data_IF_268414006707
#
_entry.id   IF_268414006707
#
_cell.length_a   1.000
_cell.length_b   1.000
_cell.length_c   1.000
_cell.angle_alpha   90.00
_cell.angle_beta   90.00
_cell.angle_gamma   90.00
#
_symmetry.space_group_name_H-M   'P 1'
#
loop_
_entity.id
_entity.type
_entity.pdbx_description
1 polymer ?
#
# COMPACT_ATOMS: atom_id res chain seq x y z
N UNK A 1 -10.15 -2.67 13.64
CA UNK A 1 -8.87 -4.02 14.87
C UNK A 1 -8.32 -4.25 13.56
N UNK A 2 -7.28 -3.38 13.79
CA UNK A 2 -5.40 -4.16 12.74
C UNK A 2 -5.18 -5.39 12.57
N UNK A 3 -5.15 -6.07 11.87
CA UNK A 3 -5.13 -7.65 10.96
C UNK A 3 -3.45 -7.19 11.50
N UNK A 4 -2.70 -7.94 12.47
CA UNK A 4 -1.45 -8.13 13.37
C UNK A 4 -0.88 -9.29 11.84
N UNK A 5 -1.35 -10.16 10.89
CA UNK A 5 -1.31 -11.07 10.38
C UNK A 5 -1.17 -10.22 8.38
N UNK A 6 -1.34 -9.00 8.21
CA UNK A 6 -0.99 -8.86 6.78
C UNK A 6 0.75 -8.58 6.14
N UNK A 7 1.13 -9.11 7.22
CA UNK A 7 2.57 -8.80 6.75
C UNK A 7 3.20 -10.78 6.44
N UNK A 8 2.66 -10.91 7.32
CA UNK A 8 2.80 -12.62 6.84
C UNK A 8 1.90 -13.14 5.80
N UNK A 9 1.04 -12.55 5.38
CA UNK A 9 0.08 -13.19 4.17
C UNK A 9 1.28 -12.29 2.93
N UNK A 10 1.46 -11.24 3.07
CA UNK A 10 2.47 -10.72 2.07
C UNK A 10 3.76 -11.36 1.99
N UNK A 11 4.64 -11.72 2.98
CA UNK A 11 5.75 -12.68 2.63
C UNK A 11 5.02 -14.24 2.00
N UNK A 12 4.18 -14.74 2.55
CA UNK A 12 3.79 -15.98 2.10
C UNK A 12 3.72 -15.97 0.19
N UNK A 13 2.69 -14.21 -0.04
CA UNK A 13 2.04 -14.44 -1.06
C UNK A 13 3.43 -14.15 -2.20
N UNK A 14 4.25 -13.34 -2.17
CA UNK A 14 5.84 -12.89 -2.05
C UNK A 14 6.42 -14.43 -2.59
N UNK A 15 6.46 -15.10 -1.85
CA UNK A 15 7.12 -16.55 -2.10
C UNK A 15 6.26 -17.46 -3.18
N UNK A 16 5.48 -17.41 -2.91
CA UNK A 16 4.55 -18.18 -4.46
C UNK A 16 4.27 -17.37 -5.62
N UNK A 17 4.54 -16.22 -5.58
CA UNK A 17 4.82 -14.89 -7.02
C UNK A 17 6.11 -15.67 -7.58
N UNK A 18 7.25 -16.03 -6.82
CA UNK A 18 8.72 -16.22 -6.97
C UNK A 18 8.73 -17.93 -7.50
N UNK A 19 8.17 -18.91 -6.53
CA UNK A 19 7.92 -19.96 -7.25
C UNK A 19 6.75 -20.49 -8.58
N UNK A 20 6.21 -19.54 -8.62
CA UNK A 20 5.48 -19.66 -9.82
C UNK A 20 6.28 -18.99 -11.46
N UNK A 21 7.06 -17.77 -10.96
CA UNK A 21 7.86 -16.85 -11.80
C UNK A 21 9.26 -18.16 -12.43
N UNK A 22 9.54 -19.15 -11.16
CA UNK A 22 10.52 -20.22 -11.24
C UNK A 22 9.67 -21.32 -12.05
N UNK A 23 8.54 -21.71 -11.99
CA UNK A 23 7.88 -22.78 -12.95
C UNK A 23 7.68 -21.61 -14.16
N UNK A 24 7.64 -20.99 -14.44
CA UNK A 24 7.42 -20.48 -15.62
C UNK A 24 8.51 -20.26 -16.48
N UNK A 25 9.54 -20.34 -16.13
CA UNK A 25 11.64 -20.12 -16.01
C UNK A 25 12.24 -21.39 -16.79
N UNK A 26 11.20 -22.33 -15.91
CA UNK A 26 12.01 -23.56 -16.02
C UNK A 26 11.20 -24.52 -17.14
N UNK A 27 9.97 -24.00 -17.79
CA UNK A 27 9.38 -24.32 -18.50
C UNK A 27 10.08 -24.08 -20.09
N UNK A 28 10.95 -22.94 -20.03
CA UNK A 28 11.61 -22.73 -20.84
C UNK A 28 10.52 -22.17 -22.10
N UNK A 29 11.47 -22.42 -23.21
CA UNK A 29 10.65 -21.49 -24.82
C UNK A 29 9.55 -22.59 -25.20
N UNK A 30 8.82 -22.25 -26.32
CA UNK A 30 7.94 -22.52 -26.96
C UNK A 30 8.44 -24.57 -27.51
N UNK A 31 7.35 -25.21 -27.10
CA UNK A 31 7.93 -26.13 -27.72
C UNK A 31 7.97 -26.10 -29.40
N UNK A 32 9.46 -25.89 -30.11
CA UNK A 32 9.47 -26.31 -31.89
C UNK A 32 9.16 -27.30 -31.70
N UNK A 33 8.98 -27.96 -33.14
CA UNK A 33 8.66 -29.36 -33.88
C UNK A 33 9.77 -30.11 -34.22
N UNK A 34 9.82 -31.59 -33.62
CA UNK A 34 11.01 -31.92 -33.42
C UNK A 34 10.55 -32.87 -35.22
N UNK A 35 11.86 -32.64 -35.82
CA UNK A 35 11.26 -33.60 -37.10
C UNK A 35 11.48 -34.77 -36.75
N UNK A 36 12.01 -35.66 -36.33
CA UNK A 36 12.11 -37.46 -36.23
C UNK A 36 10.25 -38.06 -35.74
N UNK A 37 9.84 -37.09 -34.83
CA UNK A 37 8.75 -37.07 -34.59
C UNK A 37 7.39 -36.88 -35.21
N UNK A 38 6.72 -38.09 -35.57
CA UNK A 38 5.16 -38.09 -36.30
C UNK A 38 4.52 -36.68 -35.86
N UNK A 39 3.61 -36.35 -36.35
CA UNK A 39 2.73 -35.28 -36.16
C UNK A 39 2.16 -34.97 -35.10
N UNK A 40 1.34 -36.30 -34.52
CA UNK A 40 0.80 -36.26 -33.29
C UNK A 40 1.12 -35.76 -31.69
N UNK A 41 2.73 -36.63 -31.91
CA UNK A 41 3.55 -36.48 -30.76
C UNK A 41 3.78 -34.58 -30.85
N UNK A 42 4.38 -34.06 -31.68
CA UNK A 42 4.81 -33.02 -31.51
C UNK A 42 3.36 -32.18 -31.18
N UNK A 43 2.12 -32.54 -31.49
CA UNK A 43 0.72 -31.69 -31.26
C UNK A 43 0.81 -31.94 -29.82
N UNK A 44 0.77 -33.35 -29.04
CA UNK A 44 0.98 -33.87 -27.88
C UNK A 44 1.80 -32.94 -26.86
N UNK A 45 2.85 -32.82 -27.33
CA UNK A 45 4.09 -32.17 -26.83
C UNK A 45 3.80 -30.38 -26.48
N UNK A 46 3.76 -29.87 -27.63
CA UNK A 46 2.85 -28.53 -27.67
C UNK A 46 1.67 -28.50 -26.97
N UNK A 47 0.61 -28.73 -26.60
CA UNK A 47 -0.63 -28.91 -26.11
C UNK A 47 -0.15 -29.07 -24.54
N UNK A 48 0.98 -30.28 -24.18
CA UNK A 48 1.25 -30.12 -23.25
C UNK A 48 2.39 -29.05 -22.14
N UNK A 49 2.89 -28.15 -23.18
CA UNK A 49 3.75 -27.32 -23.00
C UNK A 49 2.76 -25.81 -22.67
N UNK A 50 1.72 -25.92 -23.81
CA UNK A 50 0.58 -24.40 -23.54
C UNK A 50 -0.32 -25.13 -22.53
N UNK A 51 -0.51 -26.00 -21.83
CA UNK A 51 -1.49 -26.29 -20.48
C UNK A 51 -0.32 -26.12 -19.73
N UNK A 52 0.86 -26.85 -19.36
CA UNK A 52 1.81 -25.99 -18.46
C UNK A 52 1.97 -24.77 -18.06
N UNK A 53 2.43 -24.15 -19.08
CA UNK A 53 3.03 -22.61 -18.93
C UNK A 53 1.01 -21.78 -19.24
N UNK A 54 -0.14 -22.32 -19.53
CA UNK A 54 -0.88 -21.22 -19.38
C UNK A 54 -1.80 -21.75 -17.29
N UNK A 55 -1.00 -22.66 -16.97
CA UNK A 55 -1.48 -22.84 -15.72
C UNK A 55 -0.72 -22.02 -14.65
N UNK A 56 0.81 -21.99 -15.23
CA UNK A 56 1.70 -21.60 -14.07
C UNK A 56 1.19 -19.79 -13.89
N UNK A 57 0.85 -19.30 -15.31
CA UNK A 57 0.77 -18.45 -15.69
C UNK A 57 -0.48 -17.69 -15.05
N UNK A 58 -1.85 -18.46 -14.90
CA UNK A 58 -3.22 -17.81 -14.26
C UNK A 58 -2.34 -18.36 -12.99
N UNK A 59 -1.74 -19.05 -12.39
CA UNK A 59 -1.10 -19.23 -11.08
C UNK A 59 -0.19 -17.93 -10.62
N UNK A 60 0.41 -17.75 -11.35
CA UNK A 60 1.09 -16.00 -11.08
C UNK A 60 -0.11 -14.73 -10.96
N UNK A 61 -0.84 -14.90 -11.88
CA UNK A 61 -1.43 -14.23 -11.61
C UNK A 61 -2.51 -13.64 -10.81
N UNK A 62 -2.90 -14.52 -10.29
CA UNK A 62 -3.87 -14.95 -9.02
C UNK A 62 -3.75 -14.60 -7.62
N UNK A 63 -1.60 -14.90 -7.78
CA UNK A 63 -1.09 -14.52 -6.42
C UNK A 63 -1.07 -13.02 -6.39
N UNK A 64 -0.49 -12.48 -7.57
CA UNK A 64 -0.03 -11.00 -7.69
C UNK A 64 -1.73 -10.15 -7.77
N UNK A 65 -2.79 -10.82 -7.90
CA UNK A 65 -3.71 -9.96 -7.81
C UNK A 65 -4.02 -9.88 -6.00
N UNK A 66 -3.91 -11.38 -5.36
CA UNK A 66 -4.26 -11.40 -3.65
C UNK A 66 -2.41 -10.47 -2.93
N UNK A 67 -1.80 -10.55 -3.59
CA UNK A 67 -0.62 -9.41 -3.40
C UNK A 67 -0.75 -8.14 -3.11
N UNK A 68 -1.76 -7.50 -4.11
CA UNK A 68 -2.07 -6.17 -4.87
C UNK A 68 -3.14 -6.06 -3.95
N UNK A 69 -4.38 -6.84 -3.30
CA UNK A 69 -4.94 -6.38 -2.18
C UNK A 69 -4.48 -6.63 -1.26
N UNK A 70 -3.42 -7.23 -0.15
CA UNK A 70 -3.18 -7.62 1.00
C UNK A 70 -2.49 -6.18 0.92
N UNK A 71 -1.29 -5.49 -0.05
CA UNK A 71 -0.93 -4.43 0.21
C UNK A 71 -2.23 -2.99 0.62
N UNK A 72 -3.13 -3.03 -0.69
CA UNK A 72 -3.81 -2.11 -0.47
C UNK A 72 -4.65 -1.86 1.01
N UNK A 73 -5.13 -3.03 0.92
CA UNK A 73 -5.56 -3.17 2.73
C UNK A 73 -4.53 -2.85 4.16
N UNK A 74 -2.64 -3.27 3.84
CA UNK A 74 -1.84 -2.69 4.87
C UNK A 74 -2.09 -1.04 4.72
N UNK A 75 -1.71 -0.74 3.43
CA UNK A 75 -1.97 0.53 3.44
C UNK A 75 -3.35 1.73 3.51
N UNK A 76 -4.23 0.62 3.57
CA UNK A 76 -5.35 1.31 4.40
C UNK A 76 -5.27 1.52 5.68
N UNK A 77 -5.24 0.54 6.94
CA UNK A 77 -4.67 0.25 7.84
C UNK A 77 -3.52 1.05 8.28
N UNK A 78 -2.47 1.60 7.29
CA UNK A 78 -1.91 2.63 7.83
C UNK A 78 -2.35 4.21 7.95
N UNK A 79 -3.03 3.97 6.97
CA UNK A 79 -4.19 5.52 6.87
C UNK A 79 -4.90 5.93 8.14
N UNK A 80 -5.75 5.16 8.64
CA UNK A 80 -6.46 5.02 9.74
C UNK A 80 -5.71 5.03 11.19
N UNK A 81 -4.43 4.50 11.43
CA UNK A 81 -3.48 4.58 12.13
C UNK A 81 -3.36 6.04 12.18
N UNK A 82 -2.59 6.66 10.84
CA UNK A 82 -2.44 8.16 11.01
C UNK A 82 -3.48 9.43 10.86
N UNK A 83 -4.49 8.60 10.62
CA UNK A 83 -5.85 9.58 11.66
C UNK A 83 -5.91 9.45 12.92
N UNK A 84 -5.71 8.38 13.03
CA UNK A 84 -6.27 8.29 14.81
C UNK A 84 -5.09 8.63 15.68
N UNK A 85 -3.75 8.88 15.19
CA UNK A 85 -2.80 9.40 15.52
C UNK A 85 -2.76 10.93 15.53
N UNK A 86 -3.67 11.30 14.85
CA UNK A 86 -3.57 13.04 14.29
C UNK A 86 -4.42 13.63 15.67
N UNK A 87 -5.72 12.41 15.41
CA UNK A 87 -6.87 13.42 16.59
C UNK A 87 -6.46 13.32 18.03
N UNK A 88 -5.62 12.02 18.09
CA UNK A 88 -4.66 12.30 19.53
C UNK A 88 -4.44 12.92 19.65
N UNK A 89 -3.50 13.86 18.33
CA UNK A 89 -2.66 14.90 19.22
C UNK A 89 -2.97 15.88 18.92
N UNK A 90 -4.55 16.23 18.42
CA UNK A 90 -4.80 17.79 18.33
C UNK A 90 -6.18 17.45 19.78
N UNK A 91 -6.51 16.53 20.22
CA UNK A 91 -6.99 16.19 21.62
C UNK A 91 -5.96 16.74 22.82
N UNK A 92 -4.75 15.76 22.34
CA UNK A 92 -3.69 16.45 23.98
C UNK A 92 -3.07 17.75 23.35
N UNK A 93 -3.84 18.48 22.38
CA UNK A 93 -2.85 19.64 22.43
C UNK A 93 -3.89 20.44 22.93
N UNK A 94 -5.08 20.40 22.76
CA UNK A 94 -6.49 21.50 23.37
C UNK A 94 -5.77 21.35 25.51
N UNK A 95 -5.18 20.25 25.54
CA UNK A 95 -5.34 19.75 27.09
C UNK A 95 -3.98 20.40 27.39
N UNK A 96 -3.03 21.11 26.62
CA UNK A 96 -2.29 22.06 27.04
C UNK A 96 -2.57 23.38 27.59
N UNK A 97 -2.90 23.98 28.24
CA UNK A 97 -3.34 25.13 28.87
C UNK A 97 -2.43 26.45 27.56
N UNK A 98 -3.10 26.84 27.42
CA UNK A 98 -2.98 28.19 26.66
C UNK A 98 -2.18 28.89 27.39
N UNK A 99 -0.98 29.54 27.02
CA UNK A 99 0.02 29.99 27.76
C UNK A 99 -0.97 31.69 27.37
N UNK A 100 -0.83 32.45 29.28
CA UNK A 100 -1.91 33.51 29.04
C UNK A 100 -1.52 34.14 27.84
N UNK A 101 -2.09 34.52 26.81
CA UNK A 101 -2.73 35.49 25.98
C UNK A 101 -1.80 37.22 26.23
N UNK A 102 -0.67 37.57 26.58
CA UNK A 102 -0.63 38.72 27.19
C UNK A 102 -1.24 39.55 27.05
N UNK A 103 -2.35 40.25 28.01
CA UNK A 103 -2.98 40.97 27.80
C UNK A 103 -2.79 42.29 27.55
N UNK A 104 -2.99 42.87 26.27
CA UNK A 104 -2.57 44.05 25.87
C UNK A 104 -3.21 44.92 26.56
N UNK A 105 -2.35 45.79 27.55
CA UNK A 105 -2.47 46.44 28.41
C UNK A 105 -3.47 47.70 27.97
N UNK A 106 -4.60 47.82 27.90
CA UNK A 106 -5.56 49.14 28.22
C UNK A 106 -5.17 49.82 29.21
N UNK A 107 -4.00 51.20 28.44
CA UNK A 107 -4.35 52.05 29.66
C UNK A 107 -5.10 52.96 28.88
N UNK A 108 -5.77 53.16 29.38
CA UNK A 108 -6.64 54.55 30.34
C UNK A 108 -6.96 55.83 28.77
N UNK A 109 -8.26 55.89 29.02
CA UNK A 109 -9.17 57.03 28.57
C UNK A 109 -8.80 58.03 29.36
N UNK A 110 -8.80 59.37 29.06
CA UNK A 110 -9.42 60.64 29.63
C UNK A 110 -7.66 61.66 30.35
N UNK A 111 -7.41 62.31 29.50
CA UNK A 111 -7.18 63.44 29.61
C UNK A 111 -7.53 64.66 28.32
N UNK A 112 -8.37 65.59 28.40
CA UNK A 112 -8.76 66.96 27.46
C UNK A 112 -7.68 67.75 27.87
N UNK A 113 -6.71 68.71 26.66
CA UNK A 113 -5.77 69.72 26.73
C UNK A 113 -7.14 71.15 27.00
N UNK A 114 -6.86 72.08 27.59
CA UNK A 114 -7.72 72.92 27.90
C UNK A 114 -7.42 74.09 27.00
N UNK A 115 -7.76 74.75 26.10
CA UNK A 115 -7.17 76.14 24.76
C UNK A 115 -6.75 77.07 25.73
N UNK A 116 -5.51 77.70 25.32
CA UNK A 116 -5.30 78.70 25.98
C UNK A 116 -4.92 79.23 25.06
N UNK A 117 -5.56 80.90 24.57
CA UNK A 117 -5.50 81.78 24.13
C UNK A 117 -4.17 83.16 24.82
N UNK A 118 -3.14 83.15 23.84
CA UNK A 118 -3.01 85.13 24.17
C UNK A 118 -1.70 85.10 23.26
#
# INVERSE_FOLDING_TARGET
MTEIGAGENIYDLRKKIQEAQLQLSKLGDPSSEIPELITSANLLRSNEFLTKSNQAKTNLISAYSQYVSALEELLSSVFEIQHDLKDVLKEQSKLIPSKPKKQQARKLSKVKPKKTRK
#
